data_IF_817389908003
#
_entry.id   IF_817389908003
#
_cell.length_a   1.000
_cell.length_b   1.000
_cell.length_c   1.000
_cell.angle_alpha   90.00
_cell.angle_beta   90.00
_cell.angle_gamma   90.00
#
_symmetry.space_group_name_H-M   'P 1'
#
loop_
_entity.id
_entity.type
_entity.pdbx_description
1 polymer ?
#
# COMPACT_ATOMS: atom_id res chain seq x y z
N UNK A 1 -9.79 1.70 -16.02
CA UNK A 1 -10.88 1.36 -15.11
C UNK A 1 -11.56 -0.32 -15.46
N UNK A 2 -11.27 -1.34 -14.42
CA UNK A 2 -11.52 -2.62 -15.01
C UNK A 2 -13.05 -2.94 -14.41
N UNK A 3 -13.79 -1.98 -13.62
CA UNK A 3 -15.11 -2.28 -13.30
C UNK A 3 -15.83 -1.35 -13.98
N UNK A 4 -15.99 -1.17 -15.55
CA UNK A 4 -16.69 -0.64 -16.50
C UNK A 4 -15.73 0.26 -17.91
N UNK A 5 -16.56 -0.06 -18.57
CA UNK A 5 -16.21 1.41 -20.20
C UNK A 5 -17.02 2.20 -20.19
N UNK A 6 -16.14 3.52 -20.57
CA UNK A 6 -17.02 4.55 -20.75
C UNK A 6 -17.91 5.04 -19.31
N UNK A 7 -17.14 5.08 -18.27
CA UNK A 7 -17.63 5.55 -16.53
C UNK A 7 -19.07 5.30 -16.46
N UNK A 8 -19.47 3.52 -16.72
CA UNK A 8 -20.12 2.63 -16.28
C UNK A 8 -20.42 1.78 -15.59
N UNK A 9 -20.10 1.56 -14.24
CA UNK A 9 -19.75 0.58 -13.32
C UNK A 9 -21.07 -0.65 -13.86
N UNK A 10 -20.39 -1.65 -14.26
CA UNK A 10 -21.44 -3.00 -14.13
C UNK A 10 -21.20 -3.47 -12.89
N UNK A 11 -22.25 -3.21 -12.25
CA UNK A 11 -22.87 -3.94 -11.13
C UNK A 11 -22.17 -5.48 -10.69
N UNK A 12 -22.66 -6.37 -11.35
CA UNK A 12 -22.28 -7.58 -11.15
C UNK A 12 -20.87 -7.59 -11.03
N UNK A 13 -20.07 -7.18 -11.60
CA UNK A 13 -18.75 -6.93 -11.69
C UNK A 13 -18.33 -6.57 -10.04
N UNK A 14 -18.50 -5.33 -9.68
CA UNK A 14 -18.42 -4.52 -8.86
C UNK A 14 -18.69 -5.94 -7.38
N UNK A 15 -20.01 -6.33 -7.46
CA UNK A 15 -20.41 -7.14 -6.18
C UNK A 15 -19.48 -8.00 -6.23
N UNK A 16 -19.13 -8.90 -7.35
CA UNK A 16 -17.94 -9.87 -7.25
C UNK A 16 -16.90 -9.14 -6.83
N UNK A 17 -16.16 -8.40 -7.02
CA UNK A 17 -14.81 -7.89 -6.62
C UNK A 17 -15.05 -7.58 -5.40
N UNK A 18 -16.04 -7.35 -4.34
CA UNK A 18 -16.78 -7.32 -3.51
C UNK A 18 -17.17 -8.70 -2.36
N UNK A 19 -17.42 -9.39 -3.11
CA UNK A 19 -17.73 -10.50 -2.37
C UNK A 19 -16.07 -11.23 -2.25
N UNK A 20 -15.61 -11.12 -3.09
CA UNK A 20 -13.83 -11.68 -3.05
C UNK A 20 -13.14 -11.12 -2.16
N UNK A 21 -12.88 -9.62 -1.87
CA UNK A 21 -12.64 -8.94 -0.52
C UNK A 21 -13.36 -9.25 0.37
N UNK A 22 -14.25 -10.06 0.65
CA UNK A 22 -15.18 -10.13 1.70
C UNK A 22 -14.88 -11.15 2.60
N UNK A 23 -14.18 -12.15 1.94
CA UNK A 23 -13.94 -13.46 1.78
C UNK A 23 -12.47 -13.62 2.19
N UNK A 24 -11.51 -12.90 1.36
CA UNK A 24 -9.80 -12.79 1.69
C UNK A 24 -9.93 -12.07 3.01
N UNK A 25 -10.62 -11.05 3.72
CA UNK A 25 -10.43 -10.52 4.63
C UNK A 25 -11.13 -11.12 5.73
N UNK A 26 -12.04 -12.07 5.55
CA UNK A 26 -13.01 -12.61 6.57
C UNK A 26 -13.88 -11.57 7.48
N UNK A 27 -14.51 -10.78 6.33
CA UNK A 27 -15.41 -9.60 7.07
C UNK A 27 -16.34 -10.65 7.60
N UNK A 28 -16.98 -10.07 8.89
CA UNK A 28 -18.43 -10.60 9.27
C UNK A 28 -19.44 -9.42 8.80
N UNK A 29 -20.48 -10.26 8.08
CA UNK A 29 -21.76 -8.82 7.67
C UNK A 29 -22.66 -9.80 7.65
N UNK A 30 -24.14 -9.29 7.76
CA UNK A 30 -25.38 -9.66 6.92
C UNK A 30 -25.35 -10.31 5.62
N UNK A 31 -25.17 -9.11 4.91
CA UNK A 31 -24.99 -8.51 3.51
C UNK A 31 -23.95 -7.58 3.38
N UNK A 32 -23.68 -7.89 1.56
CA UNK A 32 -22.66 -7.42 1.42
C UNK A 32 -23.23 -6.01 0.69
N UNK A 33 -24.87 -5.82 0.74
CA UNK A 33 -25.57 -4.72 0.50
C UNK A 33 -25.62 -3.94 1.88
N UNK A 34 -25.37 -4.84 3.28
CA UNK A 34 -25.60 -3.43 4.57
C UNK A 34 -24.61 -2.31 4.26
N UNK A 35 -24.79 -1.32 4.98
CA UNK A 35 -24.53 0.06 5.37
C UNK A 35 -23.33 -0.33 6.26
N UNK A 36 -22.03 -0.05 5.51
CA UNK A 36 -20.86 0.13 6.49
C UNK A 36 -20.72 0.38 7.80
N UNK A 37 -21.24 1.14 8.16
CA UNK A 37 -22.01 1.63 9.68
C UNK A 37 -22.27 0.90 10.75
N UNK A 38 -23.12 -0.31 10.12
CA UNK A 38 -24.27 -1.45 11.08
C UNK A 38 -22.66 -2.25 11.57
N UNK A 39 -21.75 -2.39 10.96
CA UNK A 39 -20.71 -3.17 10.77
C UNK A 39 -19.81 -2.92 12.10
N UNK A 40 -19.28 -4.27 12.89
CA UNK A 40 -18.05 -3.66 14.00
C UNK A 40 -17.29 -2.94 13.84
N UNK A 41 -16.51 -2.01 14.90
CA UNK A 41 -15.32 -1.52 14.10
C UNK A 41 -14.35 -1.81 13.77
N UNK A 42 -13.97 -3.03 13.45
CA UNK A 42 -13.33 -4.03 12.87
C UNK A 42 -13.26 -4.52 11.67
N UNK A 43 -14.70 -4.64 11.64
CA UNK A 43 -15.14 -5.09 9.93
C UNK A 43 -15.77 -3.71 8.95
N UNK A 44 -15.46 -2.34 9.84
CA UNK A 44 -15.63 -1.47 9.05
C UNK A 44 -13.95 -1.20 8.75
N UNK A 45 -12.62 -1.09 9.68
CA UNK A 45 -11.82 -1.18 9.32
C UNK A 45 -11.08 -1.74 8.04
N UNK A 46 -11.58 -3.15 8.25
CA UNK A 46 -10.98 -4.39 7.03
C UNK A 46 -12.12 -3.88 5.86
N UNK A 47 -13.14 -3.33 5.71
CA UNK A 47 -14.02 -3.07 4.31
C UNK A 47 -12.85 -1.47 3.99
N UNK A 48 -12.37 -0.76 4.96
CA UNK A 48 -11.44 0.10 4.62
C UNK A 48 -10.03 -0.63 3.57
N UNK A 49 -9.57 -1.58 4.04
CA UNK A 49 -8.45 -1.92 3.61
C UNK A 49 -8.94 -2.39 2.64
N UNK A 50 -10.22 -3.61 2.54
CA UNK A 50 -10.85 -3.97 1.06
C UNK A 50 -10.69 -3.10 -0.08
N UNK A 51 -11.10 -1.76 0.78
CA UNK A 51 -11.30 -0.57 -0.78
C UNK A 51 -9.80 -0.23 -1.36
N UNK A 52 -9.03 -0.10 -0.23
CA UNK A 52 -7.30 0.28 -0.74
C UNK A 52 -6.80 -1.10 -1.47
N UNK A 53 -7.21 -1.71 -1.16
CA UNK A 53 -6.18 -3.19 -1.90
C UNK A 53 -6.77 -3.99 -2.93
N UNK A 54 -8.38 -3.36 -3.31
CA UNK A 54 -8.10 -3.79 -4.37
C UNK A 54 -8.05 -2.75 -5.75
N UNK A 55 -7.06 -1.72 -5.46
CA UNK A 55 -6.07 -0.85 -6.14
C UNK A 55 -5.02 -1.26 -6.77
N UNK A 56 -4.89 -2.65 -6.42
CA UNK A 56 -3.62 -3.36 -6.02
C UNK A 56 -2.43 -2.34 -5.74
N UNK A 57 -2.40 -1.97 -5.15
CA UNK A 57 -1.29 -0.85 -4.54
C UNK A 57 0.18 -1.54 -4.51
N UNK A 58 1.36 -1.06 -4.58
CA UNK A 58 2.63 -1.14 -4.37
C UNK A 58 2.97 -0.76 -2.89
N UNK A 59 2.59 0.13 -2.67
CA UNK A 59 2.63 0.86 -1.17
C UNK A 59 0.98 1.05 -0.33
N UNK A 60 0.95 1.04 0.95
CA UNK A 60 0.11 1.01 1.65
C UNK A 60 0.55 1.95 3.06
N UNK A 61 -0.16 3.33 2.94
CA UNK A 61 0.48 3.81 4.15
C UNK A 61 -1.22 3.84 4.90
N UNK A 62 -0.92 3.48 6.31
CA UNK A 62 -1.66 3.63 7.33
C UNK A 62 -1.52 4.43 8.34
N UNK A 63 -2.73 5.14 9.01
CA UNK A 63 -2.86 5.74 10.19
C UNK A 63 -3.43 5.29 11.17
N UNK A 64 -2.91 5.01 12.35
CA UNK A 64 -3.48 4.39 13.55
C UNK A 64 -4.46 3.36 13.38
N UNK A 65 -3.93 2.59 12.37
CA UNK A 65 -4.90 1.41 11.53
C UNK A 65 -5.80 0.32 12.46
N UNK A 66 -5.42 1.01 14.23
CA UNK A 66 -6.10 -0.19 15.07
C UNK A 66 -6.67 0.75 16.50
N UNK A 67 -6.74 2.03 15.80
CA UNK A 67 -7.29 2.66 17.18
C UNK A 67 -8.94 2.57 16.73
N UNK A 68 -9.39 2.74 18.17
CA UNK A 68 -10.90 2.48 18.31
C UNK A 68 -11.53 1.38 18.22
N UNK A 69 -10.34 -0.18 18.06
CA UNK A 69 -11.14 -1.48 18.02
C UNK A 69 -10.76 -2.59 19.17
N UNK A 70 -11.46 -3.55 19.20
CA UNK A 70 -10.64 -4.05 20.49
C UNK A 70 -9.33 -4.99 20.41
N UNK A 71 -9.33 -5.34 21.43
CA UNK A 71 -7.81 -5.97 21.38
C UNK A 71 -7.49 -7.41 20.62
N UNK A 72 -8.75 -8.45 20.05
CA UNK A 72 -8.57 -9.14 19.45
C UNK A 72 -8.92 -8.94 18.21
N UNK A 73 -9.66 -8.02 17.95
CA UNK A 73 -10.02 -7.10 15.95
C UNK A 73 -8.52 -6.83 15.62
N UNK A 74 -7.87 -6.13 16.74
CA UNK A 74 -6.57 -5.28 16.59
C UNK A 74 -5.62 -6.52 15.78
N UNK A 75 -5.68 -7.60 16.67
CA UNK A 75 -4.34 -8.58 16.01
C UNK A 75 -4.67 -9.10 14.43
N UNK A 76 -6.19 -9.58 14.60
CA UNK A 76 -6.75 -9.74 12.84
C UNK A 76 -6.11 -9.06 12.18
N UNK A 77 -5.99 -7.77 12.29
CA UNK A 77 -5.79 -6.46 11.30
C UNK A 77 -4.27 -6.37 11.63
N UNK A 78 -3.45 -6.37 12.43
CA UNK A 78 -2.03 -7.21 12.09
C UNK A 78 -1.55 -7.86 11.61
N UNK A 79 -2.14 -9.01 11.97
CA UNK A 79 -1.84 -10.42 10.89
C UNK A 79 -2.14 -10.05 9.24
N UNK A 80 -3.03 -9.62 9.02
CA UNK A 80 -3.27 -9.24 7.68
C UNK A 80 -2.95 -8.23 7.25
N UNK A 81 -2.17 -7.08 8.13
CA UNK A 81 -0.68 -6.52 7.31
C UNK A 81 0.55 -6.94 7.05
N UNK A 82 0.77 -7.88 8.22
CA UNK A 82 1.89 -8.75 7.79
C UNK A 82 1.62 -9.78 6.59
N UNK A 83 1.04 -10.21 6.40
CA UNK A 83 0.28 -11.41 5.30
C UNK A 83 0.91 -10.47 3.98
N UNK A 84 0.51 -9.14 4.07
CA UNK A 84 0.25 -8.07 2.76
C UNK A 84 1.82 -7.82 2.08
N UNK A 85 2.38 -7.36 3.65
CA UNK A 85 3.79 -7.13 3.65
C UNK A 85 4.96 -8.19 3.35
N UNK A 86 4.33 -9.48 3.90
CA UNK A 86 5.32 -10.39 3.14
C UNK A 86 5.14 -11.03 1.68
N UNK A 87 3.61 -11.08 0.90
CA UNK A 87 3.50 -10.95 -0.08
C UNK A 87 3.99 -9.73 -1.01
N UNK A 88 4.97 -9.05 -0.62
CA UNK A 88 5.59 -8.23 -0.95
C UNK A 88 4.89 -6.34 -1.30
N UNK A 89 3.55 -6.49 -0.66
CA UNK A 89 3.26 -4.66 -0.61
C UNK A 89 4.15 -3.70 0.55
N UNK A 90 4.57 -2.89 0.00
CA UNK A 90 5.20 -2.09 0.75
C UNK A 90 4.16 -1.52 2.07
N UNK A 91 4.42 -1.73 3.11
CA UNK A 91 3.23 -0.78 4.52
C UNK A 91 4.29 -0.20 5.05
N UNK A 92 3.85 1.35 5.00
CA UNK A 92 4.40 2.27 6.16
C UNK A 92 3.00 2.48 7.11
N UNK A 93 2.91 2.39 8.67
CA UNK A 93 2.69 2.37 9.25
C UNK A 93 2.94 3.28 10.45
N UNK A 94 1.62 4.03 10.79
CA UNK A 94 1.53 5.26 11.68
C UNK A 94 1.30 5.13 12.73
N UNK A 95 1.21 4.87 14.11
CA UNK A 95 1.44 4.05 15.31
C UNK A 95 1.69 4.87 16.76
N UNK A 96 1.41 5.54 17.71
CA UNK A 96 1.23 5.96 18.47
C UNK A 96 0.89 5.01 19.71
N UNK A 97 0.73 3.76 19.46
CA UNK A 97 1.04 2.28 20.25
C UNK A 97 2.22 1.60 19.99
N UNK A 98 2.77 1.46 20.87
CA UNK A 98 4.30 0.94 21.15
C UNK A 98 4.26 -0.35 20.95
N UNK A 99 3.37 -1.22 21.83
CA UNK A 99 3.21 -2.90 21.10
C UNK A 99 2.97 -2.85 20.06
N UNK A 100 2.07 -2.15 18.93
CA UNK A 100 1.75 -2.32 17.68
C UNK A 100 2.99 -2.00 16.95
N UNK A 101 4.24 -1.03 17.21
CA UNK A 101 5.26 -0.75 16.26
C UNK A 101 6.33 -1.89 16.28
N UNK A 102 6.59 -2.32 17.73
CA UNK A 102 7.44 -3.28 18.29
C UNK A 102 6.85 -4.41 17.66
N UNK A 103 5.82 -4.92 17.74
CA UNK A 103 5.43 -6.15 17.02
C UNK A 103 5.38 -6.36 15.47
N UNK A 104 5.19 -5.41 14.93
CA UNK A 104 4.88 -5.36 13.30
C UNK A 104 6.09 -5.01 12.58
N UNK A 105 6.34 -3.78 13.00
CA UNK A 105 7.82 -2.99 12.27
C UNK A 105 8.88 -3.38 12.26
N UNK A 106 9.80 -3.90 10.63
CA UNK A 106 10.82 -4.44 10.10
C UNK A 106 11.78 -3.10 10.68
N UNK A 107 11.65 -1.95 10.50
CA UNK A 107 12.53 -0.72 10.42
C UNK A 107 11.10 0.08 11.51
N UNK A 108 11.72 0.96 12.80
CA UNK A 108 11.21 1.71 13.44
C UNK A 108 11.62 3.54 12.96
N UNK A 109 10.73 4.12 12.59
CA UNK A 109 11.04 5.66 12.38
C UNK A 109 10.84 6.51 13.48
N UNK A 110 11.26 7.10 14.55
CA UNK A 110 10.84 7.89 15.39
C UNK A 110 10.81 9.10 15.39
N UNK A 111 9.72 10.01 15.22
CA UNK A 111 9.49 11.88 15.12
C UNK A 111 9.30 11.92 15.98
N UNK A 112 10.33 13.66 16.43
CA UNK A 112 10.07 14.43 17.55
C UNK A 112 10.48 15.51 17.00
N UNK A 113 9.34 16.15 17.54
CA UNK A 113 9.26 17.95 16.96
C UNK A 113 9.10 18.01 15.43
N UNK A 114 9.05 17.53 14.73
CA UNK A 114 8.29 17.49 13.22
C UNK A 114 9.82 16.50 12.42
N UNK A 115 11.01 16.39 13.11
CA UNK A 115 11.75 15.66 12.71
C UNK A 115 12.12 14.11 13.15
N UNK A 116 12.01 13.69 12.33
CA UNK A 116 12.85 12.27 12.26
C UNK A 116 14.07 12.16 13.27
N UNK A 117 14.33 11.67 14.10
CA UNK A 117 15.54 11.54 15.14
C UNK A 117 15.67 10.37 15.26
N UNK A 118 15.27 9.43 15.17
CA UNK A 118 15.95 8.08 15.22
C UNK A 118 15.32 7.05 13.88
N UNK A 119 16.19 6.07 13.49
CA UNK A 119 15.72 4.97 12.71
C UNK A 119 16.38 3.72 13.10
N UNK A 120 15.46 2.82 13.89
CA UNK A 120 15.62 1.93 15.04
C UNK A 120 15.57 0.91 14.00
N UNK A 121 16.15 -0.45 13.83
CA UNK A 121 15.88 -1.96 12.89
C UNK A 121 15.32 -2.58 13.71
N UNK A 122 14.61 -3.65 13.72
CA UNK A 122 13.94 -4.33 14.17
C UNK A 122 14.07 -5.22 15.71
N UNK A 123 16.02 -5.55 15.48
CA UNK A 123 16.72 -6.26 16.35
C UNK A 123 16.81 -5.15 17.49
N UNK A 124 16.84 -4.33 17.04
CA UNK A 124 17.41 -2.91 18.78
C UNK A 124 16.17 -2.53 18.98
N UNK A 125 15.22 -2.18 18.44
CA UNK A 125 13.58 -1.76 18.79
C UNK A 125 12.68 -2.26 20.10
N UNK A 126 13.17 -2.04 21.09
CA UNK A 126 13.04 -1.87 22.83
C UNK A 126 12.18 -0.82 23.15
N UNK A 127 10.87 -0.91 24.17
CA UNK A 127 10.21 0.13 24.38
C UNK A 127 10.75 1.02 25.06
N UNK A 128 11.97 1.11 25.80
CA UNK A 128 12.77 2.27 25.99
C UNK A 128 13.66 2.88 24.74
N UNK A 129 14.01 2.07 24.24
CA UNK A 129 14.74 3.02 23.00
C UNK A 129 13.83 3.51 22.22
N UNK A 130 12.46 3.19 21.82
CA UNK A 130 11.69 4.00 20.64
C UNK A 130 11.52 5.27 21.49
N UNK A 131 10.89 5.19 23.21
CA UNK A 131 10.28 5.93 24.32
C UNK A 131 11.65 7.07 24.61
N UNK A 132 12.81 6.76 23.99
CA UNK A 132 13.50 7.64 24.77
C UNK A 132 14.08 8.89 23.69
N UNK A 133 13.99 8.12 21.84
CA UNK A 133 13.94 9.23 20.59
C UNK A 133 12.63 9.80 20.93
N UNK A 134 11.56 9.24 21.20
CA UNK A 134 10.65 10.00 20.66
C UNK A 134 9.81 11.36 22.34
N UNK A 135 10.73 10.75 23.39
CA UNK A 135 11.30 12.37 24.29
C UNK A 135 11.94 13.25 24.43
N UNK A 136 12.89 12.87 22.94
CA UNK A 136 14.29 13.62 23.14
C UNK A 136 15.12 13.66 24.30
N UNK A 137 15.57 12.15 24.61
CA UNK A 137 16.07 12.21 25.85
C UNK A 137 17.21 10.86 25.29
N UNK A 138 17.40 11.08 24.12
CA UNK A 138 18.48 10.74 23.13
C UNK A 138 19.74 11.91 22.97
N UNK A 139 20.07 12.08 24.46
CA UNK A 139 21.26 13.22 24.27
C UNK A 139 22.48 12.67 23.65
N UNK A 140 22.85 13.31 22.39
CA UNK A 140 24.01 13.89 21.49
C UNK A 140 24.67 12.56 20.46
N UNK A 141 23.34 12.28 19.56
CA UNK A 141 24.68 12.04 18.51
C UNK A 141 23.95 13.31 17.44
N UNK A 142 24.76 13.99 16.83
CA UNK A 142 24.77 14.53 15.62
C UNK A 142 23.80 13.79 14.29
N UNK A 143 22.67 14.39 13.97
CA UNK A 143 21.95 13.83 12.81
C UNK A 143 22.08 12.52 12.28
N UNK A 144 21.37 11.87 12.49
CA UNK A 144 21.42 10.01 11.81
C UNK A 144 21.41 10.70 9.92
N UNK A 145 22.47 10.97 9.57
CA UNK A 145 23.06 10.87 8.43
C UNK A 145 21.92 10.01 7.09
N UNK A 146 21.36 10.96 6.63
CA UNK A 146 19.75 10.43 5.65
C UNK A 146 21.25 9.33 4.30
N UNK A 147 21.59 8.24 4.99
CA UNK A 147 22.39 7.48 3.52
C UNK A 147 21.12 7.78 2.16
N UNK A 148 21.41 8.70 1.58
CA UNK A 148 20.96 9.02 0.20
C UNK A 148 20.57 10.36 0.36
N UNK A 149 21.44 11.35 0.24
CA UNK A 149 21.32 12.90 -0.37
C UNK A 149 20.51 12.36 -1.96
N UNK A 150 19.32 12.08 -2.73
CA UNK A 150 18.99 12.55 -3.15
C UNK A 150 18.43 13.88 -3.65
N UNK A 151 18.87 14.61 -4.28
CA UNK A 151 18.60 16.23 -4.36
C UNK A 151 16.89 15.88 -4.83
N UNK A 152 16.01 17.27 -4.21
CA UNK A 152 14.88 16.93 -4.23
C UNK A 152 14.71 19.07 -5.07
N UNK A 153 15.95 19.29 -5.55
CA UNK A 153 16.05 20.72 -5.95
C UNK A 153 15.75 20.79 -7.50
N UNK A 154 15.32 19.81 -8.18
CA UNK A 154 14.95 20.74 -9.19
C UNK A 154 13.42 19.21 -9.60
N UNK A 155 12.79 20.07 -10.13
CA UNK A 155 11.57 19.23 -10.93
C UNK A 155 11.64 19.98 -12.25
N UNK A 156 12.21 19.84 -13.71
CA UNK A 156 11.95 20.58 -14.37
C UNK A 156 10.49 20.39 -15.15
N UNK A 157 10.17 21.87 -15.34
CA UNK A 157 9.53 22.34 -15.59
C UNK A 157 9.19 22.11 -17.26
N UNK A 158 8.85 21.58 -17.77
CA UNK A 158 8.23 21.08 -19.21
C UNK A 158 9.02 19.61 -19.71
N UNK A 159 7.32 18.91 -19.97
CA UNK A 159 7.18 17.74 -20.64
C UNK A 159 5.98 18.12 -21.91
N UNK A 160 6.22 19.10 -22.65
CA UNK A 160 4.77 19.28 -23.26
C UNK A 160 4.75 17.81 -24.71
N UNK A 161 3.82 17.60 -24.92
CA UNK A 161 3.64 16.67 -25.53
C UNK A 161 4.61 16.38 -26.68
N UNK A 162 4.92 15.66 -27.07
CA UNK A 162 5.20 15.00 -28.67
C UNK A 162 4.44 13.77 -28.80
N UNK A 163 3.97 13.67 -29.98
CA UNK A 163 3.75 11.81 -30.39
C UNK A 163 4.52 11.42 -31.48
N UNK A 164 4.30 10.25 -31.46
CA UNK A 164 5.31 9.60 -32.40
C UNK A 164 5.23 10.06 -33.97
N UNK A 165 6.03 11.23 -34.65
CA UNK A 165 5.89 11.01 -35.91
C UNK A 165 7.03 9.47 -36.76
N UNK A 166 6.65 8.93 -37.68
CA UNK A 166 7.24 7.77 -37.51
C UNK A 166 8.55 8.32 -38.80
N UNK A 167 9.35 7.37 -39.31
CA UNK A 167 10.62 7.11 -40.40
C UNK A 167 10.32 5.69 -40.98
N UNK A 168 10.15 5.88 -42.21
CA UNK A 168 9.87 4.42 -43.28
C UNK A 168 11.17 4.25 -43.60
N UNK A 169 11.38 2.75 -43.81
CA UNK A 169 12.40 2.12 -45.05
C UNK A 169 13.39 1.27 -45.02
N UNK A 170 13.80 0.95 -45.88
CA UNK A 170 13.79 0.21 -47.13
C UNK A 170 12.96 -1.05 -47.30
N UNK A 171 12.69 -1.15 -48.92
CA UNK A 171 11.99 -1.84 -49.30
C UNK A 171 12.90 -3.11 -50.33
N UNK A 172 12.36 -4.04 -50.74
CA UNK A 172 12.80 -4.92 -51.59
C UNK A 172 12.52 -6.16 -51.50
N UNK A 173 11.45 -7.03 -51.77
CA UNK A 173 10.97 -7.48 -53.09
C UNK A 173 11.25 -8.71 -53.69
N UNK A 174 10.38 -9.53 -53.94
CA UNK A 174 9.85 -10.32 -55.33
C UNK A 174 9.93 -12.29 -53.98
N UNK A 175 9.10 -12.89 -54.28
CA UNK A 175 7.70 -12.81 -55.50
C UNK A 175 7.56 -14.27 -55.37
N UNK A 176 5.83 -14.54 -55.04
CA UNK A 176 5.34 -15.20 -56.34
C UNK A 176 4.79 -16.26 -55.75
N UNK A 177 3.67 -16.85 -55.19
CA UNK A 177 3.31 -17.63 -55.85
C UNK A 177 2.78 -19.38 -55.20
N UNK A 178 2.02 -19.86 -54.87
CA UNK A 178 0.53 -20.34 -55.76
C UNK A 178 0.22 -21.62 -54.56
N UNK A 179 -1.02 -21.62 -54.71
CA UNK A 179 -1.52 -23.54 -54.18
C UNK A 179 -1.35 -24.11 -53.26
N UNK A 180 -2.70 -24.81 -52.47
CA UNK A 180 -2.66 -25.70 -52.15
C UNK A 180 -2.77 -26.33 -51.12
N UNK A 181 -4.19 -26.82 -50.25
CA UNK A 181 -4.91 -28.21 -50.10
C UNK A 181 -3.99 -28.71 -48.39
N UNK A 182 -5.40 -28.32 -47.77
CA UNK A 182 -5.20 -30.18 -46.71
C UNK A 182 -4.06 -31.20 -46.27
N UNK A 183 -4.38 -30.64 -44.79
CA UNK A 183 -4.55 -31.70 -44.21
C UNK A 183 -4.84 -31.71 -42.50
#
# INVERSE_FOLDING_TARGET
DRLGRAGLVKRALERGRAADWAVRLQLKYGSLADHVGVLSGGNQQKVVLAKWLATEPTVLIVDEPTRGIDVGTKAEVHRLLSSLAADGLAVLMISSDLPEVLGMADRVLVMHEGRLVAEIPRAEATEESVMAAATGLTEGADGARIAGEADATELPRDAAATGPTGASGPNGAGGASAEGTRT
#
